data_IF_788992337667
#
_entry.id   IF_788992337667
#
_cell.length_a   1.000
_cell.length_b   1.000
_cell.length_c   1.000
_cell.angle_alpha   90.00
_cell.angle_beta   90.00
_cell.angle_gamma   90.00
#
_symmetry.space_group_name_H-M   'P 1'
#
loop_
_entity.id
_entity.type
_entity.pdbx_description
1 polymer ?
#
# COMPACT_ATOMS: atom_id res chain seq x y z
N UNK A 1 -31.87 -48.48 47.41
CA UNK A 1 -31.83 -47.28 46.63
C UNK A 1 -30.39 -46.96 45.89
N UNK A 2 -28.95 -47.73 46.05
CA UNK A 2 -28.27 -47.23 45.40
C UNK A 2 -27.79 -47.51 44.17
N UNK A 3 -28.64 -48.02 43.27
CA UNK A 3 -28.79 -48.01 41.74
C UNK A 3 -28.91 -46.84 40.77
N UNK A 4 -29.70 -46.09 41.11
CA UNK A 4 -30.17 -44.96 40.78
C UNK A 4 -29.65 -43.69 40.59
N UNK A 5 -28.71 -43.47 41.44
CA UNK A 5 -27.57 -42.27 41.76
C UNK A 5 -26.65 -42.73 40.78
N UNK A 6 -25.76 -43.99 40.50
CA UNK A 6 -25.02 -44.32 39.48
C UNK A 6 -25.16 -43.59 37.55
N UNK A 7 -26.17 -44.11 37.94
CA UNK A 7 -26.88 -43.53 36.32
C UNK A 7 -27.27 -42.39 36.08
N UNK A 8 -27.52 -41.61 36.80
CA UNK A 8 -27.78 -39.89 37.32
C UNK A 8 -26.07 -39.52 37.16
N UNK A 9 -25.59 -39.90 37.92
CA UNK A 9 -23.68 -39.26 37.59
C UNK A 9 -23.35 -39.95 35.99
N UNK A 10 -23.36 -40.76 35.78
CA UNK A 10 -22.85 -41.45 34.29
C UNK A 10 -23.53 -40.42 33.31
N UNK A 11 -24.92 -40.01 33.44
CA UNK A 11 -25.31 -39.29 32.51
C UNK A 11 -25.14 -37.56 32.73
N UNK A 12 -24.45 -37.09 33.73
CA UNK A 12 -24.11 -35.93 33.52
C UNK A 12 -22.38 -35.97 33.62
N UNK A 13 -21.87 -36.68 33.07
CA UNK A 13 -20.00 -36.95 32.65
C UNK A 13 -20.60 -37.38 31.28
N UNK A 14 -21.18 -37.76 30.50
CA UNK A 14 -21.51 -37.75 29.20
C UNK A 14 -22.05 -36.54 28.27
N UNK A 15 -23.22 -35.67 29.22
CA UNK A 15 -23.86 -34.53 28.79
C UNK A 15 -22.41 -33.35 29.34
N UNK A 16 -21.95 -33.57 29.86
CA UNK A 16 -20.43 -32.53 30.03
C UNK A 16 -19.41 -32.85 29.28
N UNK A 17 -19.36 -34.04 28.84
CA UNK A 17 -18.37 -34.37 27.09
C UNK A 17 -18.78 -33.97 26.10
N UNK A 18 -20.36 -34.43 26.10
CA UNK A 18 -20.97 -33.63 24.28
C UNK A 18 -21.44 -32.37 24.37
N UNK A 19 -20.99 -31.35 25.63
CA UNK A 19 -21.13 -30.02 25.78
C UNK A 19 -19.64 -28.88 25.35
N UNK A 20 -18.65 -29.74 25.54
CA UNK A 20 -17.07 -29.24 25.57
C UNK A 20 -16.83 -29.42 23.91
N UNK A 21 -17.49 -30.75 23.59
CA UNK A 21 -17.43 -31.03 22.20
C UNK A 21 -18.16 -30.07 21.21
N UNK A 22 -19.43 -29.79 21.72
CA UNK A 22 -19.77 -28.62 20.98
C UNK A 22 -19.23 -27.54 20.69
N UNK A 23 -18.72 -27.41 21.90
CA UNK A 23 -17.99 -25.55 22.02
C UNK A 23 -17.04 -25.88 21.26
N UNK A 24 -15.95 -26.78 21.47
CA UNK A 24 -14.87 -26.96 20.34
C UNK A 24 -14.92 -27.05 18.41
N UNK A 25 -16.33 -27.65 18.40
CA UNK A 25 -16.67 -27.53 17.07
C UNK A 25 -16.89 -26.47 16.68
N UNK A 26 -17.63 -25.58 17.20
CA UNK A 26 -18.26 -24.46 16.73
C UNK A 26 -17.17 -23.78 16.77
N UNK A 27 -16.07 -23.69 17.72
CA UNK A 27 -14.72 -22.80 17.46
C UNK A 27 -13.92 -23.00 16.12
N UNK A 28 -13.59 -24.58 16.01
CA UNK A 28 -13.17 -24.48 14.84
C UNK A 28 -14.11 -24.53 13.25
N UNK A 29 -15.45 -24.22 13.41
CA UNK A 29 -16.20 -23.46 12.34
C UNK A 29 -15.72 -22.25 12.19
N UNK A 30 -15.96 -21.64 13.20
CA UNK A 30 -15.46 -20.14 13.49
C UNK A 30 -13.94 -19.53 12.99
N UNK A 31 -12.95 -20.64 13.24
CA UNK A 31 -11.63 -20.40 13.01
C UNK A 31 -11.72 -20.68 11.20
N UNK A 32 -12.16 -21.59 10.34
CA UNK A 32 -12.56 -22.06 9.39
C UNK A 32 -12.91 -20.69 8.65
N UNK A 33 -13.90 -20.26 8.67
CA UNK A 33 -14.42 -19.22 8.52
C UNK A 33 -14.24 -17.78 8.70
N UNK A 34 -13.39 -17.30 9.64
CA UNK A 34 -12.41 -16.96 9.37
C UNK A 34 -10.85 -16.37 8.71
N UNK A 35 -10.32 -17.71 8.56
CA UNK A 35 -9.53 -18.08 7.43
C UNK A 35 -10.11 -18.01 6.04
N UNK A 36 -11.19 -18.46 5.37
CA UNK A 36 -11.69 -18.46 4.38
C UNK A 36 -11.60 -16.53 4.15
N UNK A 37 -11.85 -15.88 5.30
CA UNK A 37 -12.32 -14.72 4.73
C UNK A 37 -10.74 -13.70 4.81
N UNK A 38 -9.42 -13.90 6.09
CA UNK A 38 -8.13 -13.88 5.47
C UNK A 38 -7.27 -14.77 4.04
N UNK A 39 -8.02 -15.72 3.89
CA UNK A 39 -7.28 -16.12 2.28
C UNK A 39 -7.90 -14.73 1.29
N UNK A 40 -9.18 -14.51 1.37
CA UNK A 40 -9.39 -13.88 0.29
C UNK A 40 -8.89 -12.26 0.17
N UNK A 41 -8.39 -12.16 1.76
CA UNK A 41 -7.78 -10.98 1.98
C UNK A 41 -6.14 -10.73 1.19
N UNK A 42 -5.81 -11.93 1.82
CA UNK A 42 -4.17 -12.07 1.60
C UNK A 42 -4.45 -12.48 -0.07
N UNK A 43 -5.00 -12.71 -0.79
CA UNK A 43 -5.45 -12.67 -2.22
C UNK A 43 -5.67 -11.28 -2.77
N UNK A 44 -6.42 -10.16 -2.11
CA UNK A 44 -6.53 -8.85 -2.71
C UNK A 44 -5.02 -7.98 -2.20
N UNK A 45 -4.22 -8.27 -0.73
CA UNK A 45 -2.99 -8.15 -0.81
C UNK A 45 -1.67 -8.44 -1.94
N UNK A 46 -2.20 -9.33 -2.52
CA UNK A 46 -0.87 -10.00 -3.26
C UNK A 46 -1.06 -9.34 -4.69
N UNK A 47 -2.87 -9.34 -4.98
CA UNK A 47 -2.99 -8.70 -6.05
C UNK A 47 -3.04 -7.31 -6.79
N UNK A 48 -3.18 -6.52 -5.28
CA UNK A 48 -3.32 -5.07 -5.42
C UNK A 48 -2.50 -4.03 -4.66
N UNK A 49 -2.37 -4.09 -3.43
CA UNK A 49 -1.64 -4.07 -2.68
C UNK A 49 -0.02 -3.88 -2.98
N UNK A 50 0.51 -4.89 -2.92
CA UNK A 50 1.74 -5.06 -3.19
C UNK A 50 2.38 -4.76 -4.26
N UNK A 51 1.69 -5.04 -5.71
CA UNK A 51 2.23 -4.61 -6.37
C UNK A 51 1.91 -2.93 -6.64
N UNK A 52 0.79 -2.13 -6.03
CA UNK A 52 0.94 -0.70 -6.40
C UNK A 52 2.12 -0.31 -4.99
N UNK A 53 2.29 -0.99 -4.25
CA UNK A 53 3.50 -0.43 -3.36
C UNK A 53 4.81 -0.70 -3.86
N UNK A 54 4.83 -1.50 -4.37
CA UNK A 54 6.10 -1.83 -5.29
C UNK A 54 6.84 -0.76 -6.58
N UNK A 55 5.48 -0.59 -7.41
CA UNK A 55 5.52 0.35 -8.42
C UNK A 55 6.10 1.77 -8.11
N UNK A 56 5.38 2.06 -6.92
CA UNK A 56 5.82 3.36 -6.12
C UNK A 56 7.15 3.57 -5.81
N UNK A 57 7.62 2.10 -5.22
CA UNK A 57 9.09 2.42 -4.88
C UNK A 57 10.71 2.20 -5.79
N UNK A 58 9.54 1.72 -7.01
CA UNK A 58 10.30 1.56 -8.29
C UNK A 58 10.74 2.72 -8.87
N UNK A 59 9.53 3.39 -9.05
CA UNK A 59 9.42 5.18 -10.16
C UNK A 59 10.09 6.16 -9.00
N UNK A 60 9.67 6.45 -8.20
CA UNK A 60 9.56 7.37 -7.33
C UNK A 60 10.90 7.88 -6.99
N UNK A 61 12.05 7.22 -6.37
CA UNK A 61 13.26 7.68 -6.26
C UNK A 61 14.02 8.52 -7.79
N UNK A 62 13.79 7.59 -8.64
CA UNK A 62 13.96 8.90 -10.15
C UNK A 62 14.12 10.03 -9.90
N UNK A 63 12.37 10.46 -9.79
CA UNK A 63 11.98 11.67 -9.61
C UNK A 63 12.31 12.38 -8.47
N UNK A 64 13.33 11.75 -7.45
CA UNK A 64 13.91 12.48 -6.31
C UNK A 64 15.33 12.73 -7.06
N UNK A 65 15.84 12.06 -7.75
CA UNK A 65 17.65 11.99 -8.32
C UNK A 65 17.27 13.13 -9.36
N UNK A 66 16.83 13.96 -9.77
CA UNK A 66 16.42 15.08 -10.95
C UNK A 66 17.58 15.42 -11.31
N UNK A 67 18.61 15.13 -11.57
CA UNK A 67 20.03 15.83 -11.65
C UNK A 67 20.52 15.48 -13.21
N UNK A 68 20.59 16.41 -14.52
CA UNK A 68 21.19 16.15 -15.50
C UNK A 68 20.91 15.59 -16.49
N UNK A 69 20.33 14.39 -16.21
CA UNK A 69 19.19 13.51 -17.55
C UNK A 69 18.16 12.62 -16.92
N UNK A 70 17.37 13.44 -15.95
CA UNK A 70 16.08 13.17 -15.48
C UNK A 70 15.07 13.68 -16.80
N UNK A 71 15.06 14.42 -17.75
CA UNK A 71 13.47 14.67 -18.67
C UNK A 71 13.87 13.26 -19.39
N UNK A 72 14.58 12.65 -20.22
CA UNK A 72 14.65 11.26 -20.30
C UNK A 72 13.99 9.42 -19.90
N UNK A 73 14.34 9.92 -18.72
CA UNK A 73 14.09 8.85 -17.41
C UNK A 73 13.29 9.24 -16.76
N UNK A 74 12.77 10.43 -16.61
CA UNK A 74 11.58 10.95 -15.53
C UNK A 74 10.59 10.90 -16.65
N UNK A 75 10.27 11.29 -17.97
CA UNK A 75 9.27 10.70 -18.75
C UNK A 75 8.80 9.01 -18.59
N UNK A 76 10.04 8.24 -18.62
CA UNK A 76 9.70 6.97 -18.92
C UNK A 76 8.87 6.24 -17.18
N UNK A 77 9.69 7.54 -16.06
CA UNK A 77 9.01 7.05 -14.46
C UNK A 77 7.76 7.25 -14.44
N UNK A 78 7.20 8.76 -14.76
CA UNK A 78 6.07 9.01 -14.91
C UNK A 78 5.07 8.93 -15.54
N UNK A 79 5.27 7.84 -17.01
CA UNK A 79 4.52 7.10 -17.14
C UNK A 79 4.05 5.63 -17.19
N UNK A 80 5.18 5.07 -16.37
CA UNK A 80 5.47 3.80 -15.78
C UNK A 80 4.15 3.97 -13.84
N UNK A 81 4.20 4.90 -13.22
CA UNK A 81 3.47 5.21 -12.23
C UNK A 81 2.35 5.40 -12.64
N UNK A 82 1.76 6.03 -14.07
CA UNK A 82 0.55 6.73 -14.55
C UNK A 82 -0.21 4.73 -14.62
N UNK A 83 0.43 4.00 -14.78
CA UNK A 83 0.23 2.69 -15.68
C UNK A 83 -0.48 2.23 -14.14
N UNK A 84 0.59 2.17 -12.97
CA UNK A 84 0.45 1.54 -12.07
C UNK A 84 -1.21 2.45 -10.99
N UNK A 85 -1.22 3.23 -11.35
CA UNK A 85 -2.81 4.12 -10.72
C UNK A 85 -3.84 4.16 -11.50
N UNK A 86 -3.85 3.26 -12.42
CA UNK A 86 -4.41 2.68 -13.42
C UNK A 86 -4.71 1.10 -13.73
N UNK A 87 -3.97 0.41 -13.10
CA UNK A 87 -4.04 -0.86 -13.69
C UNK A 87 -4.32 -1.80 -12.19
N UNK A 88 -4.59 -1.21 -11.01
CA UNK A 88 -5.13 -2.00 -9.92
C UNK A 88 -6.21 -1.14 -9.19
N UNK A 89 -7.64 -1.30 -10.01
CA UNK A 89 -8.60 -0.72 -9.71
C UNK A 89 -9.43 -1.68 -8.02
N UNK A 90 -10.30 -0.50 -7.75
CA UNK A 90 -10.83 -0.34 -6.47
C UNK A 90 -11.75 -2.02 -6.49
N UNK A 91 -10.88 -2.92 -6.05
CA UNK A 91 -11.58 -4.14 -5.71
C UNK A 91 -11.27 -3.45 -3.98
N UNK A 92 -13.05 -3.68 -3.92
CA UNK A 92 -13.03 -4.13 -2.28
C UNK A 92 -12.92 -5.06 -1.60
N UNK A 93 -11.29 -4.65 -0.44
CA UNK A 93 -11.35 -5.57 0.65
C UNK A 93 -12.45 -5.66 1.48
N UNK A 94 -12.48 -6.70 2.49
CA UNK A 94 -13.80 -6.53 3.62
C UNK A 94 -12.81 -5.97 4.97
N UNK A 95 -11.62 -5.65 4.79
CA UNK A 95 -10.57 -5.55 5.59
C UNK A 95 -10.54 -3.24 5.84
N UNK A 96 -10.96 -2.35 6.32
CA UNK A 96 -11.13 -1.44 5.97
C UNK A 96 -9.54 -0.35 5.91
N UNK A 97 -8.50 -0.95 7.21
CA UNK A 97 -7.09 -0.26 6.99
C UNK A 97 -6.50 -0.61 5.63
N UNK A 98 -6.91 -1.83 5.08
CA UNK A 98 -6.50 -2.07 4.06
C UNK A 98 -6.58 -1.21 2.58
N UNK A 99 -7.96 -0.89 2.98
CA UNK A 99 -8.60 -0.22 1.32
C UNK A 99 -8.09 1.26 2.00
N UNK A 100 -7.61 1.59 3.25
CA UNK A 100 -7.41 3.24 3.61
C UNK A 100 -5.53 3.24 2.87
N UNK A 101 -4.64 2.37 3.06
CA UNK A 101 -3.54 1.87 2.71
C UNK A 101 -3.29 2.22 1.29
N UNK A 102 -4.50 1.25 0.78
CA UNK A 102 -4.66 1.53 -0.67
C UNK A 102 -4.83 3.12 -1.65
N UNK A 103 -6.08 3.66 -1.09
CA UNK A 103 -6.41 4.68 -1.17
C UNK A 103 -5.08 5.38 -0.86
N UNK A 104 -4.71 5.78 -0.23
CA UNK A 104 -3.55 6.61 0.04
C UNK A 104 -2.67 5.92 -0.52
N UNK A 105 -1.82 5.25 -0.61
CA UNK A 105 -0.50 4.81 -1.69
C UNK A 105 -1.00 5.31 -3.35
N UNK A 106 -2.31 5.36 -3.67
CA UNK A 106 -2.97 5.31 -5.49
C UNK A 106 -3.00 6.90 -4.99
N UNK A 107 -3.70 7.68 -3.77
CA UNK A 107 -3.48 8.99 -3.90
C UNK A 107 -2.01 9.73 -4.31
N UNK A 108 -1.33 9.22 -3.57
CA UNK A 108 0.05 9.60 -3.51
C UNK A 108 0.93 9.15 -4.91
N UNK A 109 0.18 8.09 -5.57
CA UNK A 109 1.08 7.93 -6.89
C UNK A 109 0.55 8.66 -7.62
N UNK A 110 -0.72 8.73 -7.92
CA UNK A 110 -1.18 10.10 -8.79
C UNK A 110 -0.63 11.56 -8.52
N UNK A 111 -0.56 11.94 -7.26
CA UNK A 111 -0.46 13.52 -7.11
C UNK A 111 1.20 13.38 -7.75
N UNK A 112 1.61 11.94 -6.94
CA UNK A 112 3.37 12.25 -7.79
C UNK A 112 3.86 12.26 -9.56
N UNK A 113 2.83 11.47 -9.72
CA UNK A 113 2.63 11.61 -11.40
C UNK A 113 2.33 12.84 -12.00
N UNK A 114 1.41 13.85 -11.27
CA UNK A 114 0.89 14.90 -11.64
C UNK A 114 1.83 15.93 -11.49
N UNK A 115 2.53 15.91 -10.36
CA UNK A 115 3.69 16.83 -10.06
C UNK A 115 4.43 16.45 -11.19
N UNK A 116 5.00 15.18 -11.45
CA UNK A 116 6.21 14.62 -12.41
C UNK A 116 6.03 15.26 -13.72
N UNK A 117 4.93 15.04 -14.09
CA UNK A 117 4.72 15.82 -15.41
C UNK A 117 5.10 17.32 -15.78
N UNK A 118 4.09 18.13 -14.51
CA UNK A 118 4.42 19.13 -14.10
C UNK A 118 6.02 19.71 -14.17
N UNK A 119 6.62 18.92 -13.61
CA UNK A 119 8.39 19.50 -13.19
C UNK A 119 9.21 18.85 -14.70
N UNK A 120 8.50 18.29 -15.47
CA UNK A 120 9.31 17.59 -17.00
C UNK A 120 8.68 19.16 -17.89
N UNK A 121 7.94 20.09 -17.78
CA UNK A 121 7.49 20.66 -18.34
C UNK A 121 7.87 22.14 -17.90
N UNK A 122 7.96 22.31 -17.04
CA UNK A 122 9.06 23.63 -16.49
C UNK A 122 9.97 22.89 -17.06
N UNK A 123 11.33 21.83 -16.36
CA UNK A 123 12.47 21.80 -17.21
C UNK A 123 12.24 22.12 -18.70
N UNK A 124 12.26 22.06 -19.33
CA UNK A 124 11.79 22.11 -20.31
C UNK A 124 11.84 23.56 -20.95
N UNK A 125 10.88 24.13 -20.16
CA UNK A 125 11.00 25.60 -20.21
C UNK A 125 11.80 25.95 -19.38
N UNK A 126 12.52 25.93 -18.86
CA UNK A 126 13.98 26.31 -18.05
C UNK A 126 15.01 26.20 -19.30
N UNK A 127 15.13 25.07 -19.81
CA UNK A 127 16.13 25.05 -20.74
C UNK A 127 15.62 25.99 -21.91
N UNK A 128 14.77 25.56 -22.76
CA UNK A 128 14.37 26.34 -23.33
C UNK A 128 14.74 28.25 -23.29
N UNK A 129 14.57 28.53 -21.69
CA UNK A 129 15.11 30.15 -21.63
C UNK A 129 16.53 29.76 -21.54
N UNK A 130 16.89 29.17 -20.81
CA UNK A 130 18.24 29.06 -20.17
C UNK A 130 19.46 28.02 -21.40
N UNK A 131 18.69 27.42 -22.46
CA UNK A 131 19.90 26.50 -22.77
C UNK A 131 21.09 27.04 -23.53
N UNK A 132 21.06 28.07 -23.95
CA UNK A 132 22.04 28.84 -25.02
C UNK A 132 22.68 29.99 -24.25
N UNK A 133 23.82 29.15 -23.43
CA UNK A 133 24.91 30.16 -22.50
C UNK A 133 25.81 31.36 -23.40
N UNK A 134 25.99 31.08 -25.01
CA UNK A 134 26.41 31.77 -25.60
C UNK A 134 24.93 33.24 -26.13
N UNK A 135 24.05 33.15 -25.73
CA UNK A 135 23.01 33.84 -26.02
C UNK A 135 22.63 35.20 -24.71
N UNK A 136 22.99 36.03 -24.68
CA UNK A 136 22.73 37.09 -23.40
C UNK A 136 20.93 37.26 -23.02
N UNK A 137 20.36 36.76 -22.68
CA UNK A 137 19.21 36.48 -22.36
C UNK A 137 18.91 38.05 -22.26
N UNK A 138 17.70 38.23 -22.59
CA UNK A 138 16.99 39.87 -21.92
C UNK A 138 16.55 39.54 -20.97
N UNK A 139 16.31 40.91 -19.70
CA UNK A 139 15.81 40.79 -18.35
C UNK A 139 14.93 39.69 -17.73
N UNK A 140 13.89 40.22 -19.20
CA UNK A 140 12.68 39.38 -19.03
C UNK A 140 13.09 37.90 -19.05
N UNK A 141 13.77 37.60 -19.88
CA UNK A 141 14.12 36.38 -19.90
C UNK A 141 14.84 35.40 -18.82
N UNK A 142 15.62 36.18 -18.38
CA UNK A 142 16.53 35.92 -16.98
C UNK A 142 15.59 36.07 -15.82
N UNK A 143 14.17 36.81 -15.57
CA UNK A 143 13.38 36.39 -14.55
C UNK A 143 12.68 35.20 -14.62
N UNK A 144 12.18 34.86 -15.90
CA UNK A 144 10.93 33.67 -16.08
C UNK A 144 12.46 32.69 -16.03
N UNK A 145 13.51 32.24 -16.46
CA UNK A 145 14.16 31.48 -15.97
C UNK A 145 14.54 31.45 -14.69
N UNK A 146 14.52 32.42 -13.84
CA UNK A 146 14.81 32.73 -12.16
C UNK A 146 13.51 32.00 -11.67
N UNK A 147 12.49 32.46 -12.71
CA UNK A 147 11.33 31.73 -11.58
C UNK A 147 10.99 30.35 -12.27
N UNK A 148 11.17 30.37 -13.02
CA UNK A 148 10.96 28.69 -13.41
C UNK A 148 11.89 27.56 -12.79
N UNK A 149 13.39 28.02 -12.41
CA UNK A 149 14.47 27.63 -11.32
C UNK A 149 13.71 27.20 -10.26
N UNK A 150 13.00 28.31 -9.32
CA UNK A 150 12.35 28.26 -8.23
C UNK A 150 10.54 27.40 -7.81
N UNK A 151 10.52 26.95 -9.19
CA UNK A 151 9.37 26.59 -9.15
C UNK A 151 9.66 25.11 -9.04
N UNK A 152 10.91 24.77 -10.01
CA UNK A 152 11.67 23.48 -10.14
C UNK A 152 12.08 22.70 -8.58
N UNK A 153 12.79 23.94 -7.60
CA UNK A 153 12.99 23.86 -6.92
C UNK A 153 12.02 23.22 -5.26
N UNK A 154 11.06 23.86 -5.61
CA UNK A 154 9.59 23.86 -5.10
C UNK A 154 8.99 22.55 -5.41
N UNK A 155 9.00 21.94 -6.95
CA UNK A 155 8.33 20.90 -6.98
C UNK A 155 9.01 19.44 -6.52
N UNK A 156 11.12 20.09 -6.50
CA UNK A 156 11.56 18.79 -5.78
C UNK A 156 11.38 18.50 -4.39
N UNK A 157 11.00 19.81 -3.46
CA UNK A 157 10.42 19.46 -2.25
C UNK A 157 9.48 18.93 -1.96
N UNK A 158 8.14 19.19 -2.85
CA UNK A 158 6.94 18.60 -2.76
C UNK A 158 7.11 16.85 -2.96
N UNK A 159 7.87 16.46 -4.08
CA UNK A 159 8.58 15.20 -4.41
C UNK A 159 9.07 14.31 -3.23
N UNK A 160 9.83 15.16 -2.37
CA UNK A 160 10.77 14.68 -1.30
C UNK A 160 9.61 14.42 -0.14
N UNK A 161 8.49 14.94 0.38
CA UNK A 161 7.64 14.94 0.88
C UNK A 161 6.74 14.53 0.54
N UNK A 162 6.42 13.77 -0.58
CA UNK A 162 5.17 12.72 -0.78
C UNK A 162 6.03 11.41 -0.24
N UNK A 163 7.24 11.31 -0.48
CA UNK A 163 8.25 9.85 -0.98
C UNK A 163 8.14 9.59 0.77
N UNK A 164 8.09 10.66 1.81
CA UNK A 164 8.24 10.30 3.19
C UNK A 164 6.89 9.81 3.41
N UNK A 165 5.66 10.24 3.05
CA UNK A 165 4.37 9.67 3.43
C UNK A 165 4.19 8.33 2.92
N UNK A 166 4.86 8.29 1.25
CA UNK A 166 4.35 6.77 1.47
C UNK A 166 5.73 5.73 2.24
N UNK A 167 6.89 6.55 2.43
CA UNK A 167 7.66 5.49 3.95
C UNK A 167 6.42 5.52 5.07
N UNK A 168 5.84 5.89 5.48
CA UNK A 168 5.24 5.69 6.05
C UNK A 168 4.23 4.53 6.01
N UNK A 169 3.26 5.08 4.61
CA UNK A 169 2.48 3.58 4.38
C UNK A 169 3.45 2.32 3.95
N UNK A 170 4.64 2.49 3.97
CA UNK A 170 5.03 0.91 3.95
C UNK A 170 5.18 0.42 4.97
N UNK A 171 6.11 0.92 6.13
CA UNK A 171 5.95 0.82 7.75
C UNK A 171 4.47 0.44 8.24
N UNK A 172 3.46 1.19 7.86
CA UNK A 172 2.29 0.48 8.39
C UNK A 172 1.47 -0.66 7.48
N UNK A 173 2.15 -0.62 6.21
CA UNK A 173 1.57 -2.09 5.59
C UNK A 173 2.49 -3.45 6.24
N UNK A 174 4.07 -2.99 6.49
CA UNK A 174 4.51 -3.99 7.35
C UNK A 174 4.19 -4.77 8.72
N UNK A 175 3.90 -3.72 9.18
CA UNK A 175 2.82 -3.73 10.45
C UNK A 175 1.52 -4.82 10.60
N UNK A 176 0.69 -4.47 9.12
CA UNK A 176 -0.16 -5.16 9.56
C UNK A 176 -0.23 -6.23 8.78
N UNK A 177 0.81 -6.76 7.91
CA UNK A 177 1.13 -8.04 7.14
C UNK A 177 1.78 -8.89 8.04
N UNK A 178 2.59 -8.35 9.58
CA UNK A 178 3.20 -9.01 10.25
C UNK A 178 2.39 -9.59 10.91
N UNK A 179 1.11 -8.08 11.92
CA UNK A 179 -0.56 -8.55 12.53
C UNK A 179 -1.02 -9.78 11.87
N UNK A 180 -1.23 -9.90 10.21
CA UNK A 180 -2.11 -10.37 9.71
C UNK A 180 -1.26 -11.84 9.37
N UNK A 181 -0.12 -12.42 9.56
CA UNK A 181 0.42 -13.72 9.36
C UNK A 181 0.72 -14.40 10.48
N UNK A 182 0.81 -13.78 11.47
CA UNK A 182 0.12 -14.12 13.04
C UNK A 182 -0.90 -14.57 13.32
N UNK A 183 -1.97 -13.70 13.46
CA UNK A 183 -3.35 -14.19 13.62
C UNK A 183 -3.55 -15.31 12.19
N UNK A 184 -2.94 -15.62 10.78
CA UNK A 184 -3.88 -16.10 10.31
C UNK A 184 -3.12 -17.60 10.47
N UNK A 185 -1.55 -17.83 10.82
CA UNK A 185 -0.71 -18.91 11.94
C UNK A 185 -1.73 -19.44 13.15
N UNK A 186 -2.18 -18.54 13.86
CA UNK A 186 -2.97 -19.00 14.97
C UNK A 186 -4.39 -19.15 14.63
N UNK A 187 -4.66 -19.26 13.49
CA UNK A 187 -6.39 -19.56 13.50
C UNK A 187 -6.02 -20.80 12.51
N UNK A 188 -4.81 -21.29 11.91
CA UNK A 188 -4.89 -22.36 11.34
C UNK A 188 -4.97 -23.37 12.57
N UNK A 189 -3.93 -23.17 13.85
CA UNK A 189 -3.41 -24.18 15.03
C UNK A 189 -4.92 -24.20 15.33
N UNK A 190 -5.88 -23.14 15.42
CA UNK A 190 -7.51 -23.65 15.91
C UNK A 190 -8.23 -24.10 15.49
N UNK A 191 -8.24 -24.31 13.99
CA UNK A 191 -8.37 -24.92 12.91
C UNK A 191 -8.58 -26.10 12.84
N UNK A 192 -7.45 -26.39 13.06
CA UNK A 192 -6.74 -27.74 13.21
C UNK A 192 -6.92 -28.73 14.53
N UNK A 193 -7.61 -28.18 15.53
CA UNK A 193 -7.81 -28.23 16.58
C UNK A 193 -6.61 -28.11 18.03
N UNK A 194 -5.43 -27.54 17.59
CA UNK A 194 -4.49 -27.07 18.35
C UNK A 194 -4.25 -26.10 18.97
#
# INVERSE_FOLDING_TARGET
MRKTWVTAIVLVIVACGLSQTAWAQSEKEKAKAQLAEMDKTMAFVKSTIIPLINCYAQHQPHLQFLDGAFPDKGREHVTAMDYCTSAYPDQLASEPKLMDLKSRASSLLKTDTDLGRQYIDAWDEYNRLAGDPSKKLKPAEQQMAATQKAKLEQMKQELYQHASQFKDIQTEYKTFNTEFVNKYKELQLKAAGK
#
